data_IF_882447200539
#
_entry.id   IF_882447200539
#
_cell.length_a   1.000
_cell.length_b   1.000
_cell.length_c   1.000
_cell.angle_alpha   90.00
_cell.angle_beta   90.00
_cell.angle_gamma   90.00
#
_symmetry.space_group_name_H-M   'P 1'
#
loop_
_entity.id
_entity.type
_entity.pdbx_description
1 polymer ?
#
# COMPACT_ATOMS: atom_id res chain seq x y z
N UNK A 1 13.01 -7.68 -18.47
CA UNK A 1 12.53 -6.59 -17.50
C UNK A 1 12.74 -6.48 -16.12
N UNK A 2 12.72 -5.17 -16.15
CA UNK A 2 12.90 -4.33 -14.57
C UNK A 2 12.02 -3.87 -13.91
N UNK A 3 11.45 -4.54 -12.96
CA UNK A 3 10.28 -4.53 -12.17
C UNK A 3 10.44 -3.40 -11.16
N UNK A 4 9.23 -1.87 -10.71
CA UNK A 4 10.10 -1.39 -9.17
C UNK A 4 8.61 -1.65 -9.09
N UNK A 5 8.74 -2.46 -7.41
CA UNK A 5 7.55 -2.49 -6.83
C UNK A 5 7.76 -1.20 -6.05
N UNK A 6 6.06 -0.55 -6.06
CA UNK A 6 5.52 0.14 -5.14
C UNK A 6 5.54 -0.30 -3.61
N UNK A 7 4.87 -0.12 -2.62
CA UNK A 7 4.54 -0.27 -1.71
C UNK A 7 3.44 -1.59 -1.40
N UNK A 8 4.01 -3.31 -1.59
CA UNK A 8 3.25 -4.32 -1.72
C UNK A 8 2.96 -4.27 -0.31
N UNK A 9 1.00 -4.97 -0.20
CA UNK A 9 0.57 -5.05 1.11
C UNK A 9 -0.12 -6.37 1.00
N UNK A 10 -0.59 -7.01 2.10
CA UNK A 10 -1.00 -7.97 1.94
C UNK A 10 -1.00 -9.09 3.17
N UNK A 11 -1.20 -10.18 3.38
CA UNK A 11 -1.56 -10.98 4.45
C UNK A 11 0.14 -11.81 4.57
N UNK A 12 0.54 -11.52 5.93
CA UNK A 12 1.93 -12.23 6.29
C UNK A 12 3.09 -11.25 5.88
N UNK A 13 2.63 -9.81 5.66
CA UNK A 13 3.51 -9.16 5.84
C UNK A 13 4.10 -8.76 7.16
N UNK A 14 5.41 -8.45 7.14
CA UNK A 14 6.18 -7.80 8.39
C UNK A 14 5.53 -6.94 9.29
N UNK A 15 5.00 -7.03 10.36
CA UNK A 15 4.67 -6.42 11.47
C UNK A 15 5.43 -4.63 12.01
N UNK A 16 6.45 -4.50 11.20
CA UNK A 16 7.76 -3.77 11.64
C UNK A 16 6.90 -2.14 10.25
N UNK A 17 6.60 -3.15 9.18
CA UNK A 17 5.61 -1.73 8.28
C UNK A 17 4.51 -1.23 8.97
N UNK A 18 3.99 0.13 8.30
CA UNK A 18 3.04 0.49 9.14
C UNK A 18 1.78 -0.11 8.77
N UNK A 19 1.25 -1.00 7.90
CA UNK A 19 0.22 -1.71 7.63
C UNK A 19 -0.34 -2.66 8.08
N UNK A 20 0.86 -3.77 8.29
CA UNK A 20 0.62 -4.76 9.06
C UNK A 20 0.25 -4.20 10.49
N UNK A 21 1.57 -3.56 10.61
CA UNK A 21 1.44 -2.62 12.66
C UNK A 21 -0.07 -1.89 12.60
N UNK A 22 -0.30 -1.44 11.73
CA UNK A 22 -1.92 -0.73 11.82
C UNK A 22 -2.81 -1.59 12.36
N UNK A 23 -2.67 -3.09 11.28
CA UNK A 23 -3.82 -4.07 11.26
C UNK A 23 -3.77 -4.71 12.82
N UNK A 24 -2.50 -4.78 12.87
CA UNK A 24 -2.28 -5.80 14.53
C UNK A 24 -2.64 -4.99 15.73
N UNK A 25 -2.60 -3.62 15.84
CA UNK A 25 -2.55 -2.41 16.96
C UNK A 25 -4.77 -3.00 16.96
N UNK A 26 -5.45 -2.82 15.60
CA UNK A 26 -6.66 -3.11 15.54
C UNK A 26 -6.94 -4.51 16.51
N UNK A 27 -6.16 -5.49 15.57
CA UNK A 27 -7.13 -7.03 16.15
C UNK A 27 -6.59 -7.14 17.36
N UNK A 28 -5.76 -6.18 18.02
CA UNK A 28 -5.47 -6.87 19.53
C UNK A 28 -6.19 -5.82 20.69
N UNK A 29 -7.25 -4.53 19.92
CA UNK A 29 -7.93 -3.86 20.67
C UNK A 29 -7.17 -2.43 21.12
N UNK A 30 -6.59 -2.13 20.83
CA UNK A 30 -5.36 -1.52 21.62
C UNK A 30 -6.36 0.06 21.40
N UNK A 31 -6.36 0.81 22.25
CA UNK A 31 -7.15 2.14 22.17
C UNK A 31 -6.12 3.41 21.62
N UNK A 32 -4.34 3.37 21.31
CA UNK A 32 -4.00 4.54 21.26
C UNK A 32 -2.61 3.55 20.15
N UNK A 33 -2.23 4.64 19.43
CA UNK A 33 -1.36 3.98 18.41
C UNK A 33 -0.29 5.06 18.40
N UNK A 34 1.33 5.16 18.65
CA UNK A 34 2.38 5.78 18.48
C UNK A 34 2.81 5.72 16.84
N UNK A 35 2.28 7.07 16.10
CA UNK A 35 3.30 7.33 14.73
C UNK A 35 4.04 8.39 14.29
N UNK A 36 4.70 8.60 13.32
CA UNK A 36 4.63 9.97 12.66
C UNK A 36 4.00 10.43 12.13
N UNK A 37 3.77 11.14 11.00
CA UNK A 37 2.71 11.94 10.19
C UNK A 37 2.18 10.78 9.37
N UNK A 38 0.86 11.09 9.97
CA UNK A 38 -0.35 10.56 9.60
C UNK A 38 -0.89 10.89 7.75
N UNK A 39 -0.83 12.00 7.54
CA UNK A 39 -0.86 12.65 6.15
C UNK A 39 -0.10 12.19 4.86
N UNK A 40 0.73 11.71 5.33
CA UNK A 40 1.97 10.97 4.18
C UNK A 40 1.05 9.93 3.27
N UNK A 41 1.10 10.26 2.04
CA UNK A 41 0.70 9.35 0.84
C UNK A 41 1.25 8.14 0.33
N UNK A 42 1.36 7.23 0.12
CA UNK A 42 1.88 6.32 -0.47
C UNK A 42 0.74 5.48 -1.58
N UNK A 43 1.21 5.08 -2.81
CA UNK A 43 0.74 4.05 -3.63
C UNK A 43 0.97 2.39 -2.91
N UNK A 44 0.19 2.42 -2.66
CA UNK A 44 0.07 0.91 -1.97
C UNK A 44 -0.90 0.13 -3.16
N UNK A 45 -0.31 -1.52 -3.44
CA UNK A 45 -0.75 -2.37 -4.14
C UNK A 45 -1.11 -3.82 -3.32
N UNK A 46 -1.80 -4.03 -4.04
CA UNK A 46 -2.25 -5.90 -2.90
C UNK A 46 -1.50 -6.77 -3.87
N UNK A 47 -0.60 -7.71 -2.84
CA UNK A 47 -0.10 -8.65 -2.95
C UNK A 47 -0.32 -9.79 -3.88
N UNK A 48 -1.65 -10.41 -4.27
CA UNK A 48 -1.90 -10.87 -5.22
C UNK A 48 -2.13 -10.28 -6.39
N UNK A 49 -2.83 -9.29 -6.38
CA UNK A 49 -2.43 -8.24 -7.64
C UNK A 49 -0.90 -7.86 -8.36
N UNK A 50 -0.59 -7.34 -7.32
CA UNK A 50 1.05 -7.36 -7.64
C UNK A 50 2.04 -9.12 -8.11
N UNK A 51 1.21 -10.32 -8.02
CA UNK A 51 1.62 -11.60 -8.17
C UNK A 51 1.11 -11.88 -9.65
N UNK A 52 0.20 -11.75 -10.04
CA UNK A 52 -0.76 -11.57 -11.10
C UNK A 52 -0.15 -10.95 -12.09
N UNK A 53 0.25 -9.79 -12.51
CA UNK A 53 0.93 -8.52 -13.05
C UNK A 53 2.05 -9.02 -13.32
N UNK A 54 2.81 -9.34 -12.35
CA UNK A 54 4.48 -10.32 -12.52
C UNK A 54 4.41 -11.33 -13.75
N UNK A 55 3.23 -12.11 -13.17
CA UNK A 55 2.81 -13.46 -13.78
C UNK A 55 3.02 -13.14 -15.28
N UNK A 56 2.33 -12.05 -16.12
CA UNK A 56 1.61 -11.34 -17.30
C UNK A 56 2.79 -10.54 -17.66
N UNK A 57 3.55 -9.91 -16.78
CA UNK A 57 5.03 -9.64 -17.49
C UNK A 57 5.76 -10.49 -17.56
N UNK A 58 5.64 -11.74 -17.44
CA UNK A 58 6.63 -12.75 -17.80
C UNK A 58 6.81 -13.02 -19.22
N UNK A 59 5.53 -12.85 -19.67
CA UNK A 59 5.14 -13.83 -21.39
C UNK A 59 4.53 -11.94 -21.94
N UNK A 60 4.65 -10.65 -21.54
CA UNK A 60 4.47 -9.81 -22.11
C UNK A 60 5.13 -9.19 -22.94
N UNK A 61 5.96 -9.38 -24.24
CA UNK A 61 6.98 -8.98 -25.00
C UNK A 61 7.16 -7.73 -24.99
N UNK A 62 6.39 -6.75 -24.86
CA UNK A 62 6.65 -5.34 -24.75
C UNK A 62 7.10 -4.73 -23.64
N UNK A 63 7.18 -6.23 -22.42
CA UNK A 63 7.59 -5.77 -21.57
C UNK A 63 9.21 -6.15 -21.23
N UNK A 64 9.66 -6.48 -22.72
CA UNK A 64 10.97 -7.17 -22.58
C UNK A 64 12.35 -6.06 -22.59
N UNK A 65 13.69 -5.97 -21.91
CA UNK A 65 14.32 -4.70 -21.82
C UNK A 65 13.79 -3.89 -21.04
N UNK A 66 12.58 -3.64 -20.76
CA UNK A 66 11.79 -2.55 -20.07
C UNK A 66 12.05 -2.49 -18.28
N UNK A 67 12.19 -1.10 -17.97
CA UNK A 67 12.05 -0.83 -16.54
C UNK A 67 10.42 -0.33 -16.08
N UNK A 68 9.47 -0.84 -15.70
CA UNK A 68 8.16 -1.30 -15.61
C UNK A 68 8.15 -0.42 -13.66
N UNK A 69 7.01 0.09 -13.68
CA UNK A 69 6.41 0.44 -12.13
C UNK A 69 5.53 -0.62 -11.93
N UNK A 70 5.89 -1.21 -10.94
CA UNK A 70 4.89 -2.25 -10.45
C UNK A 70 3.72 -0.94 -9.55
N UNK A 71 3.08 -0.54 -9.45
CA UNK A 71 2.01 0.44 -8.61
C UNK A 71 0.62 0.49 -8.89
N UNK A 72 -0.27 0.94 -7.97
CA UNK A 72 -1.94 0.92 -7.95
C UNK A 72 -2.37 2.51 -8.68
N UNK A 73 -1.32 3.14 -8.80
CA UNK A 73 -1.40 4.51 -9.21
C UNK A 73 -2.82 5.34 -8.16
N UNK A 74 -2.75 4.88 -7.47
CA UNK A 74 -3.49 5.54 -5.99
C UNK A 74 -2.75 5.42 -5.14
N UNK A 75 -2.65 6.59 -4.74
CA UNK A 75 -2.04 7.27 -3.37
C UNK A 75 -2.85 6.99 -2.11
N UNK A 76 -2.72 6.39 -0.90
CA UNK A 76 -3.48 6.61 0.24
C UNK A 76 -2.98 7.03 1.25
N UNK A 77 -3.47 7.49 1.88
CA UNK A 77 -2.31 8.18 3.16
C UNK A 77 -2.64 7.12 4.73
N UNK A 78 -1.97 7.72 5.48
CA UNK A 78 -1.98 6.81 6.62
C UNK A 78 -3.53 6.97 7.35
N UNK A 79 -3.89 8.43 7.27
CA UNK A 79 -5.14 8.48 8.07
C UNK A 79 -6.32 7.47 7.63
N UNK A 80 -6.31 7.73 6.06
CA UNK A 80 -7.36 6.99 5.37
C UNK A 80 -6.92 5.60 5.60
N UNK A 81 -5.88 4.93 6.04
CA UNK A 81 -5.78 3.34 6.40
C UNK A 81 -6.71 3.57 7.64
N UNK A 82 -6.19 4.16 8.78
CA UNK A 82 -6.70 4.40 9.71
C UNK A 82 -8.21 4.23 9.91
N UNK A 83 -9.37 5.29 9.29
CA UNK A 83 -10.55 5.38 8.95
C UNK A 83 -10.88 4.23 8.21
N UNK A 84 -10.20 3.30 7.66
CA UNK A 84 -10.70 2.19 7.03
C UNK A 84 -11.11 1.11 7.92
N UNK A 85 -9.62 1.59 8.52
CA UNK A 85 -10.07 -0.25 9.55
C UNK A 85 -11.05 0.39 11.08
N UNK A 86 -10.99 1.74 11.58
CA UNK A 86 -11.77 2.18 12.04
C UNK A 86 -13.26 1.36 12.14
N UNK A 87 -13.46 1.71 10.41
CA UNK A 87 -14.83 0.86 9.88
C UNK A 87 -15.06 -0.59 9.91
N UNK A 88 -14.25 -1.31 9.28
CA UNK A 88 -13.54 -2.65 9.70
C UNK A 88 -14.04 -3.10 11.10
N UNK A 89 -13.41 -2.51 12.11
CA UNK A 89 -13.35 -3.14 13.44
C UNK A 89 -14.32 -2.18 14.43
N UNK A 90 -15.29 -1.02 13.76
CA UNK A 90 -16.43 -0.97 14.55
C UNK A 90 -15.78 0.38 15.80
N UNK A 91 -14.36 0.58 16.12
CA UNK A 91 -13.99 1.19 17.24
C UNK A 91 -12.82 2.54 16.36
N UNK A 92 -13.04 3.38 17.69
CA UNK A 92 -12.01 4.59 17.22
C UNK A 92 -10.55 4.57 17.95
N UNK A 93 -9.62 4.43 17.06
CA UNK A 93 -8.16 4.68 18.25
C UNK A 93 -7.49 6.09 17.97
N UNK A 94 -6.93 6.20 19.31
CA UNK A 94 -6.42 7.53 19.65
C UNK A 94 -4.88 7.31 18.98
N UNK A 95 -4.78 8.09 18.18
CA UNK A 95 -3.32 8.61 17.40
C UNK A 95 -2.64 9.41 18.40
N UNK A 96 -1.45 9.47 18.49
CA UNK A 96 -0.31 10.36 18.99
C UNK A 96 0.77 10.32 18.09
N UNK A 97 0.91 11.84 17.41
CA UNK A 97 2.37 11.85 17.34
C UNK A 97 3.22 11.80 18.05
N UNK A 98 4.18 11.04 18.06
CA UNK A 98 5.88 10.68 18.39
C UNK A 98 6.82 11.29 17.86
N UNK A 99 7.40 12.44 17.95
CA UNK A 99 8.49 12.70 17.16
C UNK A 99 9.65 12.22 16.94
N UNK A 100 9.78 10.74 17.36
CA UNK A 100 10.51 10.15 17.09
C UNK A 100 10.41 9.15 15.42
N UNK A 101 9.14 9.47 15.31
CA UNK A 101 8.62 8.77 13.97
C UNK A 101 8.59 9.74 12.88
N UNK A 102 8.74 10.73 13.05
CA UNK A 102 8.93 12.20 12.19
C UNK A 102 10.17 12.22 11.46
N UNK A 103 9.86 12.17 9.97
CA UNK A 103 11.58 12.14 9.11
C UNK A 103 11.34 13.59 8.75
N UNK A 104 12.69 14.16 9.06
CA UNK A 104 13.08 15.42 9.14
C UNK A 104 13.51 15.84 7.35
N UNK A 105 13.43 14.69 5.82
CA UNK A 105 12.97 14.87 5.01
C UNK A 105 11.93 14.02 4.78
N UNK A 106 10.43 14.19 4.76
CA UNK A 106 9.40 13.56 4.54
C UNK A 106 8.63 13.85 3.26
N UNK A 107 8.85 12.69 2.74
CA UNK A 107 8.20 12.45 1.31
C UNK A 107 6.40 12.33 1.56
N UNK A 108 5.67 13.57 1.03
CA UNK A 108 4.66 13.86 1.52
C UNK A 108 3.28 12.92 0.79
N UNK A 109 4.07 12.65 -0.84
CA UNK A 109 3.29 12.14 -1.76
C UNK A 109 3.88 11.09 -2.54
N UNK A 110 3.94 9.53 -2.57
CA UNK A 110 5.00 9.45 -3.75
C UNK A 110 3.41 8.23 -4.11
N UNK A 111 3.17 8.05 -5.56
CA UNK A 111 2.52 8.03 -6.14
C UNK A 111 3.02 7.10 -7.61
N UNK A 112 2.82 6.51 -7.98
CA UNK A 112 3.17 5.45 -9.50
C UNK A 112 2.42 6.15 -10.79
N UNK A 113 2.99 5.89 -11.66
CA UNK A 113 2.11 6.18 -12.73
C UNK A 113 1.84 4.73 -13.05
N UNK A 114 0.87 4.06 -14.10
CA UNK A 114 0.34 3.21 -14.22
C UNK A 114 0.72 2.55 -15.53
N UNK A 115 0.54 4.07 -16.60
CA UNK A 115 0.21 3.55 -18.17
C UNK A 115 1.50 2.79 -18.57
N UNK A 116 2.72 3.35 -18.16
CA UNK A 116 3.83 2.00 -18.86
C UNK A 116 3.39 0.84 -18.77
N UNK A 117 3.07 -0.37 -17.40
CA UNK A 117 2.95 -1.23 -17.12
C UNK A 117 0.96 -1.93 -17.96
N UNK A 118 0.44 -0.72 -18.23
CA UNK A 118 -0.85 -1.04 -19.14
C UNK A 118 -0.09 -1.23 -20.68
N UNK A 119 0.50 -0.30 -20.57
CA UNK A 119 0.75 -0.20 -22.31
C UNK A 119 1.25 -1.32 -22.54
N UNK A 120 2.39 -1.89 -21.37
CA UNK A 120 2.83 -3.03 -21.56
C UNK A 120 2.09 -4.52 -21.77
N UNK A 121 1.35 -4.46 -20.70
CA UNK A 121 0.27 -5.65 -20.80
C UNK A 121 -1.24 -5.64 -21.45
N UNK A 122 -1.01 -4.29 -22.15
CA UNK A 122 -2.38 -4.12 -22.70
C UNK A 122 -3.72 -4.05 -22.40
N UNK A 123 -3.77 -4.06 -20.98
CA UNK A 123 -4.97 -4.04 -19.99
C UNK A 123 -4.57 -2.92 -18.44
N UNK A 124 -5.70 -2.59 -18.12
CA UNK A 124 -5.69 -1.54 -16.81
C UNK A 124 -4.83 -2.83 -15.60
N UNK A 125 -4.39 -1.48 -14.87
CA UNK A 125 -4.03 -2.21 -13.47
C UNK A 125 -5.46 -2.32 -12.71
N UNK A 126 -5.82 -3.35 -12.07
CA UNK A 126 -7.23 -3.82 -11.13
C UNK A 126 -6.56 -2.52 -9.66
N UNK A 127 -7.81 -2.18 -9.48
CA UNK A 127 -8.01 -0.91 -8.51
C UNK A 127 -7.70 -2.22 -7.02
N UNK A 128 -7.02 -1.47 -6.37
CA UNK A 128 -7.06 -2.41 -4.97
C UNK A 128 -8.62 -1.32 -4.20
N UNK A 129 -9.43 -2.28 -3.72
CA UNK A 129 -10.21 -2.39 -2.59
C UNK A 129 -9.45 -2.36 -1.84
N UNK A 130 -9.14 -1.05 -0.85
CA UNK A 130 -8.56 -0.93 0.47
C UNK A 130 -9.40 -1.29 1.75
N UNK A 131 -11.18 -1.48 1.54
CA UNK A 131 -11.52 -2.30 2.52
C UNK A 131 -10.91 -3.60 2.73
N UNK A 132 -10.93 -4.40 1.57
CA UNK A 132 -10.94 -6.05 1.13
C UNK A 132 -9.68 -5.98 1.42
N UNK A 133 -8.56 -5.71 1.15
CA UNK A 133 -7.19 -6.14 2.01
C UNK A 133 -6.90 -5.82 3.12
N UNK A 134 -7.40 -4.91 3.63
CA UNK A 134 -7.03 -4.31 5.23
C UNK A 134 -8.00 -5.73 5.53
N UNK A 135 -9.38 -6.23 5.49
CA UNK A 135 -10.09 -6.75 5.87
C UNK A 135 -9.57 -8.48 5.97
N UNK A 136 -8.75 -8.67 5.11
CA UNK A 136 -8.23 -9.92 5.06
C UNK A 136 -6.75 -10.16 6.12
N UNK A 137 -6.41 -8.87 5.72
CA UNK A 137 -4.54 -8.80 6.68
C UNK A 137 -4.89 -9.19 8.20
#
# INVERSE_FOLDING_TARGET
TVIRPFNVIGVGQNPDFIVPKLVSHFKENKKEIHLGNINTSRDYIDVYASCELIKDLITAEKSFGQIVNLCGGTGHSVAELIEVLQQIYGYKIKVITDPKFVRKNEVWRLTGSVDKLESCLGKQVPKMDLHEVLSEM
#
